data_IF_152297696400
#
_entry.id   IF_152297696400
#
_cell.length_a   1.000
_cell.length_b   1.000
_cell.length_c   1.000
_cell.angle_alpha   90.00
_cell.angle_beta   90.00
_cell.angle_gamma   90.00
#
_symmetry.space_group_name_H-M   'P 1'
#
loop_
_entity.id
_entity.type
_entity.pdbx_description
1 polymer ?
#
# COMPACT_ATOMS: atom_id res chain seq x y z
N UNK A 1 -52.88 -48.41 2.17
CA UNK A 1 -51.55 -48.07 2.91
C UNK A 1 -50.78 -47.45 1.96
N UNK A 2 -50.99 -46.02 1.52
CA UNK A 2 -50.29 -45.16 0.29
C UNK A 2 -49.89 -44.36 0.65
N UNK A 3 -49.57 -43.55 2.17
CA UNK A 3 -48.99 -42.53 2.63
C UNK A 3 -47.25 -42.22 2.83
N UNK A 4 -46.83 -43.45 2.54
CA UNK A 4 -45.20 -43.17 2.73
C UNK A 4 -44.38 -42.62 1.73
N UNK A 5 -44.96 -42.23 0.35
CA UNK A 5 -43.50 -41.96 -0.39
C UNK A 5 -43.48 -40.48 -0.65
N UNK A 6 -44.41 -39.78 -0.34
CA UNK A 6 -44.01 -38.19 0.25
C UNK A 6 -42.80 -37.64 1.27
N UNK A 7 -43.07 -38.71 2.30
CA UNK A 7 -42.09 -38.18 3.36
C UNK A 7 -40.64 -38.45 2.87
N UNK A 8 -40.25 -39.50 2.08
CA UNK A 8 -39.17 -40.02 1.67
C UNK A 8 -38.69 -38.84 0.18
N UNK A 9 -39.75 -38.02 -0.23
CA UNK A 9 -39.34 -37.24 -1.10
C UNK A 9 -38.49 -35.66 -0.56
N UNK A 10 -39.51 -35.51 0.75
CA UNK A 10 -38.95 -34.25 1.44
C UNK A 10 -37.37 -34.89 2.48
N UNK A 11 -36.95 -35.83 2.73
CA UNK A 11 -36.03 -36.16 3.37
C UNK A 11 -34.67 -35.99 2.44
N UNK A 12 -35.00 -36.92 0.94
CA UNK A 12 -34.12 -36.34 0.16
C UNK A 12 -33.50 -34.98 -0.28
N UNK A 13 -34.53 -34.65 -0.22
CA UNK A 13 -34.11 -32.94 -0.45
C UNK A 13 -33.83 -32.04 0.80
N UNK A 14 -33.69 -32.45 1.80
CA UNK A 14 -33.30 -32.19 3.28
C UNK A 14 -31.67 -32.50 2.83
N UNK A 15 -31.32 -33.83 3.14
CA UNK A 15 -30.28 -34.41 2.64
C UNK A 15 -29.31 -33.27 1.67
N UNK A 16 -29.92 -33.55 0.49
CA UNK A 16 -28.95 -32.47 -0.76
C UNK A 16 -28.63 -30.98 0.12
N UNK A 17 -29.81 -30.92 0.72
CA UNK A 17 -29.71 -29.02 1.01
C UNK A 17 -28.61 -28.95 2.11
N UNK A 18 -28.09 -29.96 2.91
CA UNK A 18 -27.61 -30.39 4.12
C UNK A 18 -25.85 -30.44 3.29
N UNK A 19 -25.85 -31.18 1.99
CA UNK A 19 -24.79 -31.26 1.64
C UNK A 19 -24.19 -30.25 0.71
N UNK A 20 -24.90 -29.22 0.20
CA UNK A 20 -24.73 -28.35 -0.17
C UNK A 20 -24.23 -26.93 0.47
N UNK A 21 -25.23 -27.19 2.06
CA UNK A 21 -24.25 -26.25 2.80
C UNK A 21 -23.14 -26.51 3.38
N UNK A 22 -23.07 -28.22 3.71
CA UNK A 22 -21.45 -28.07 4.02
C UNK A 22 -20.25 -28.11 3.24
N UNK A 23 -21.06 -28.62 2.03
CA UNK A 23 -19.91 -27.35 0.73
C UNK A 23 -19.90 -26.26 0.72
N UNK A 24 -20.59 -25.27 1.17
CA UNK A 24 -20.61 -23.59 1.17
C UNK A 24 -19.53 -22.96 2.02
N UNK A 25 -19.93 -24.51 3.01
CA UNK A 25 -19.27 -23.70 4.81
C UNK A 25 -17.40 -23.93 4.75
N UNK A 26 -17.14 -24.93 3.88
CA UNK A 26 -15.72 -25.38 3.46
C UNK A 26 -15.20 -24.39 2.33
N UNK A 27 -15.67 -24.06 1.52
CA UNK A 27 -15.52 -23.31 0.66
C UNK A 27 -15.70 -21.56 0.94
N UNK A 28 -15.82 -21.10 1.86
CA UNK A 28 -16.24 -20.07 2.84
C UNK A 28 -15.05 -19.97 3.75
N UNK A 29 -14.92 -21.07 4.51
CA UNK A 29 -13.50 -21.48 4.98
C UNK A 29 -12.31 -21.35 4.46
N UNK A 30 -12.26 -21.72 3.31
CA UNK A 30 -10.93 -21.71 1.84
C UNK A 30 -10.42 -20.57 2.19
N UNK A 31 -11.94 -19.42 1.36
CA UNK A 31 -11.62 -17.91 0.84
C UNK A 31 -11.28 -17.23 2.50
N UNK A 32 -11.70 -17.28 3.45
CA UNK A 32 -11.80 -16.26 4.70
C UNK A 32 -10.02 -17.39 4.77
N UNK A 33 -9.40 -18.44 5.17
CA UNK A 33 -8.00 -18.07 5.21
C UNK A 33 -7.27 -17.58 3.87
N UNK A 34 -7.63 -17.61 2.56
CA UNK A 34 -6.76 -17.01 1.33
C UNK A 34 -7.07 -15.30 1.93
N UNK A 35 -7.97 -14.96 2.62
CA UNK A 35 -8.01 -13.67 2.44
C UNK A 35 -7.41 -13.19 3.75
N UNK A 36 -7.18 -14.22 5.27
CA UNK A 36 -6.43 -13.78 6.48
C UNK A 36 -5.08 -13.97 5.63
N UNK A 37 -4.35 -14.37 4.77
CA UNK A 37 -3.01 -14.98 3.90
C UNK A 37 -2.54 -13.40 3.32
N UNK A 38 -3.86 -13.14 2.86
CA UNK A 38 -3.54 -11.59 2.12
C UNK A 38 -3.39 -10.74 2.82
N UNK A 39 -3.98 -10.53 3.97
CA UNK A 39 -4.18 -9.12 4.98
C UNK A 39 -2.82 -9.56 5.47
N UNK A 40 -2.89 -10.40 6.26
CA UNK A 40 -1.08 -10.35 6.62
C UNK A 40 0.07 -10.23 5.68
N UNK A 41 -0.08 -10.35 4.33
CA UNK A 41 1.01 -10.04 3.60
C UNK A 41 0.82 -8.20 3.11
N UNK A 42 -0.06 -8.20 3.22
CA UNK A 42 -0.44 -6.76 3.10
C UNK A 42 0.00 -5.56 4.15
N UNK A 43 0.02 -6.21 5.58
CA UNK A 43 0.25 -5.91 7.02
C UNK A 43 1.93 -5.55 6.80
N UNK A 44 2.06 -7.02 6.21
CA UNK A 44 3.86 -6.63 6.19
C UNK A 44 4.22 -6.18 5.32
N UNK A 45 3.60 -5.44 4.21
CA UNK A 45 4.32 -4.94 3.21
C UNK A 45 4.12 -3.20 3.67
N UNK A 46 3.03 -2.78 4.45
CA UNK A 46 3.01 -1.86 5.16
C UNK A 46 3.95 -1.60 6.49
N UNK A 47 4.20 -2.71 7.03
CA UNK A 47 5.04 -1.98 8.07
C UNK A 47 6.58 -1.96 7.61
N UNK A 48 7.07 -2.90 6.18
CA UNK A 48 7.96 -1.92 5.42
C UNK A 48 8.15 -0.76 5.23
N UNK A 49 7.35 -0.53 4.95
CA UNK A 49 6.99 1.12 4.11
C UNK A 49 6.82 1.78 5.13
N UNK A 50 6.39 1.63 6.52
CA UNK A 50 6.60 2.29 7.75
C UNK A 50 7.95 2.54 8.01
N UNK A 51 8.48 1.50 8.36
CA UNK A 51 9.88 1.73 8.72
C UNK A 51 10.74 2.05 7.72
N UNK A 52 10.56 1.99 6.22
CA UNK A 52 11.65 2.84 5.50
C UNK A 52 11.20 4.15 5.79
N UNK A 53 9.58 4.93 6.12
CA UNK A 53 9.44 6.29 5.91
C UNK A 53 10.23 6.82 7.40
N UNK A 54 9.97 5.84 8.33
CA UNK A 54 10.62 6.59 10.01
C UNK A 54 12.32 6.43 9.56
N UNK A 55 12.84 5.43 9.34
CA UNK A 55 13.93 5.71 8.91
C UNK A 55 14.65 7.33 8.04
N UNK A 56 13.79 7.30 6.50
CA UNK A 56 13.87 8.70 6.13
C UNK A 56 13.44 10.15 6.76
N UNK A 57 12.82 9.89 7.90
CA UNK A 57 12.79 10.70 8.49
C UNK A 57 13.32 11.27 9.40
N UNK A 58 13.91 10.21 9.97
CA UNK A 58 14.97 10.16 10.90
C UNK A 58 16.75 10.68 10.46
N UNK A 59 16.57 10.33 9.18
CA UNK A 59 17.68 10.99 8.44
C UNK A 59 17.50 12.64 8.42
N UNK A 60 16.48 12.58 7.68
CA UNK A 60 16.53 14.20 7.75
C UNK A 60 16.44 15.23 9.28
N UNK A 61 15.93 14.66 9.92
CA UNK A 61 15.87 14.75 11.11
C UNK A 61 17.51 15.48 11.83
N UNK A 62 17.67 14.21 11.13
CA UNK A 62 19.85 14.05 11.51
C UNK A 62 20.32 15.30 11.29
N UNK A 63 20.18 15.40 9.81
CA UNK A 63 20.83 16.60 8.73
C UNK A 63 20.37 17.70 9.36
N UNK A 64 18.77 18.09 9.48
CA UNK A 64 18.34 19.43 10.28
C UNK A 64 18.84 19.76 11.43
N UNK A 65 19.73 18.93 12.61
CA UNK A 65 20.08 18.97 14.02
C UNK A 65 21.41 19.45 13.50
N UNK A 66 22.54 18.49 12.50
CA UNK A 66 23.82 18.82 12.31
C UNK A 66 24.14 20.35 11.69
N UNK A 67 23.05 20.19 10.85
CA UNK A 67 22.94 21.79 9.96
C UNK A 67 22.91 23.17 11.19
N UNK A 68 22.10 23.10 11.86
CA UNK A 68 21.44 23.92 13.05
C UNK A 68 22.81 23.82 13.77
N UNK A 69 23.79 22.95 14.36
CA UNK A 69 24.71 22.95 14.81
C UNK A 69 25.56 23.98 14.14
N UNK A 70 26.24 23.73 13.22
CA UNK A 70 26.79 24.04 12.16
C UNK A 70 26.68 25.78 12.10
N UNK A 71 25.38 26.36 12.21
CA UNK A 71 25.23 27.66 12.33
C UNK A 71 25.17 27.98 13.69
N UNK A 72 25.17 27.23 14.50
CA UNK A 72 25.24 27.77 16.23
C UNK A 72 26.80 27.68 16.27
N UNK A 73 27.74 27.17 15.56
CA UNK A 73 29.32 27.11 16.11
C UNK A 73 29.65 28.35 14.76
N UNK A 74 29.34 28.51 13.95
CA UNK A 74 29.03 29.55 12.83
C UNK A 74 28.78 31.42 13.81
N UNK A 75 27.86 31.46 13.99
CA UNK A 75 27.35 32.10 15.45
C UNK A 75 28.63 32.65 16.56
N UNK A 76 28.77 30.92 16.85
CA UNK A 76 29.72 30.96 18.08
C UNK A 76 30.77 32.32 17.87
N UNK A 77 31.54 31.64 16.70
CA UNK A 77 33.05 32.10 15.58
C UNK A 77 32.70 33.82 15.32
N UNK A 78 31.88 33.87 14.94
CA UNK A 78 31.57 35.68 14.69
C UNK A 78 31.17 36.40 15.95
N UNK A 79 30.33 35.64 16.64
CA UNK A 79 30.39 36.81 18.36
C UNK A 79 32.28 36.86 18.65
N UNK A 80 33.17 35.17 19.42
CA UNK A 80 34.19 35.37 19.49
C UNK A 80 34.86 36.43 18.32
N UNK A 81 34.90 36.41 17.47
CA UNK A 81 35.26 37.24 16.39
C UNK A 81 35.22 39.26 16.81
N UNK A 82 34.07 39.34 16.89
CA UNK A 82 33.53 40.74 17.29
C UNK A 82 34.26 41.31 18.60
N UNK A 83 34.37 40.27 19.37
CA UNK A 83 34.89 40.12 21.45
C UNK A 83 36.38 40.60 20.98
N UNK A 84 37.01 39.88 20.25
CA UNK A 84 38.66 39.93 19.99
C UNK A 84 39.39 40.99 18.99
N UNK A 85 38.69 40.97 17.87
CA UNK A 85 38.55 42.18 16.93
C UNK A 85 38.26 43.53 17.19
N UNK A 86 39.42 44.06 17.75
CA UNK A 86 39.25 45.65 17.97
C UNK A 86 38.39 46.86 17.74
N UNK A 87 37.47 47.33 17.92
CA UNK A 87 37.95 48.43 18.70
C UNK A 87 38.61 49.43 17.59
N UNK A 88 38.65 49.40 16.25
CA UNK A 88 39.03 50.71 15.51
C UNK A 88 37.63 51.21 15.63
N UNK A 89 37.96 52.30 16.66
CA UNK A 89 37.16 53.55 16.97
C UNK A 89 36.49 54.70 15.57
N UNK A 90 36.05 54.46 14.36
CA UNK A 90 35.15 55.56 13.74
C UNK A 90 34.17 55.82 14.31
N UNK A 91 33.78 57.19 14.68
CA UNK A 91 33.08 57.77 15.55
C UNK A 91 32.10 57.67 15.40
N UNK A 92 30.85 57.71 15.26
CA UNK A 92 29.37 57.51 14.82
C UNK A 92 29.10 59.46 14.74
N UNK A 93 29.26 59.84 13.92
CA UNK A 93 28.79 61.50 13.22
C UNK A 93 27.43 61.54 13.75
N UNK A 94 26.98 62.18 14.76
CA UNK A 94 25.46 62.48 15.24
C UNK A 94 24.74 63.43 13.64
N UNK A 95 23.49 62.55 13.23
CA UNK A 95 22.68 63.48 12.74
C UNK A 95 20.93 62.70 13.48
N UNK A 96 19.81 63.45 13.33
CA UNK A 96 19.05 63.29 13.61
C UNK A 96 17.47 62.71 13.90
N UNK A 97 17.01 62.47 15.00
CA UNK A 97 15.18 61.85 14.60
C UNK A 97 14.29 62.13 14.12
N UNK A 98 14.17 62.60 13.03
CA UNK A 98 12.36 62.64 12.67
C UNK A 98 11.68 61.92 11.70
N UNK A 99 10.26 61.66 12.21
CA UNK A 99 9.43 61.48 11.68
C UNK A 99 8.73 59.66 11.20
N UNK A 100 7.85 59.58 12.03
CA UNK A 100 6.72 59.10 12.31
C UNK A 100 5.83 58.17 10.61
N UNK A 101 5.22 57.59 11.45
CA UNK A 101 3.87 56.98 10.23
C UNK A 101 4.10 55.89 9.56
N UNK A 102 3.22 54.62 9.33
CA UNK A 102 1.70 54.65 9.44
C UNK A 102 2.26 52.48 9.30
N UNK A 103 1.02 52.53 10.51
CA UNK A 103 0.38 51.04 10.33
C UNK A 103 -0.21 51.01 8.81
N UNK A 104 -0.38 49.39 8.56
CA UNK A 104 -1.51 49.03 8.59
C UNK A 104 -1.79 47.02 8.90
N UNK A 105 -2.94 47.02 10.12
CA UNK A 105 -4.11 46.62 9.88
C UNK A 105 -3.92 45.10 8.54
N UNK A 106 -3.74 44.12 8.90
CA UNK A 106 -4.52 43.00 8.51
C UNK A 106 -4.65 41.80 9.40
N UNK A 107 -6.04 41.16 9.82
CA UNK A 107 -5.98 40.09 9.94
C UNK A 107 -6.07 38.87 8.81
N UNK A 108 -6.12 37.69 9.98
CA UNK A 108 -6.47 36.69 8.79
C UNK A 108 -7.73 36.05 10.19
N UNK A 109 -8.86 36.15 9.86
CA UNK A 109 -10.23 35.94 9.69
C UNK A 109 -10.06 34.23 9.99
N UNK A 110 -10.10 33.53 10.56
CA UNK A 110 -10.50 31.87 11.02
C UNK A 110 -11.58 31.73 11.72
N UNK A 111 -12.95 31.72 11.22
CA UNK A 111 -13.98 31.41 11.39
C UNK A 111 -14.30 30.25 12.45
N UNK A 112 -14.12 30.01 13.47
CA UNK A 112 -14.62 28.68 14.38
C UNK A 112 -15.37 28.17 14.04
N UNK A 113 -15.58 26.96 12.93
CA UNK A 113 -16.85 26.43 12.94
C UNK A 113 -17.31 25.53 14.07
N UNK A 114 -18.25 26.55 14.43
CA UNK A 114 -19.22 25.74 15.91
C UNK A 114 -20.16 24.40 14.98
N UNK A 115 -19.44 23.47 15.15
CA UNK A 115 -20.48 22.00 15.19
C UNK A 115 -20.09 21.18 16.58
N UNK A 116 -21.42 21.47 16.92
CA UNK A 116 -22.58 20.98 17.46
C UNK A 116 -21.95 19.42 19.02
N UNK A 117 -22.45 19.87 19.78
CA UNK A 117 -22.42 19.00 21.25
C UNK A 117 -22.97 17.61 20.70
N UNK A 118 -22.05 17.00 21.04
CA UNK A 118 -22.64 15.41 21.44
C UNK A 118 -22.62 14.62 22.75
N UNK A 119 -23.38 14.10 23.67
CA UNK A 119 -23.82 13.51 24.74
C UNK A 119 -22.55 12.85 25.06
N UNK A 120 -21.67 13.41 26.08
CA UNK A 120 -20.97 12.41 27.42
C UNK A 120 -21.62 12.47 28.37
N UNK A 121 -22.42 10.95 28.73
CA UNK A 121 -22.46 10.42 29.43
C UNK A 121 -21.40 9.71 30.60
N UNK A 122 -21.59 10.91 31.55
CA UNK A 122 -21.44 10.35 32.76
C UNK A 122 -20.52 9.49 33.49
N UNK A 123 -19.25 10.11 34.76
CA UNK A 123 -18.07 9.01 34.86
C UNK A 123 -18.32 8.13 36.18
N UNK A 124 -18.61 6.75 35.91
CA UNK A 124 -19.09 6.18 37.08
C UNK A 124 -18.07 5.11 37.34
N UNK A 125 -17.53 5.31 38.39
CA UNK A 125 -16.60 4.20 38.93
C UNK A 125 -15.02 3.15 38.61
N UNK A 126 -14.29 3.90 38.94
CA UNK A 126 -12.81 2.59 39.20
C UNK A 126 -13.28 1.54 39.91
N UNK A 127 -13.04 0.26 39.26
CA UNK A 127 -12.84 -1.51 39.56
C UNK A 127 -11.56 -1.09 40.27
N UNK A 128 -10.93 -1.73 41.31
CA UNK A 128 -9.73 -1.77 41.77
C UNK A 128 -8.76 -2.46 41.16
N UNK A 129 -7.37 -1.75 41.31
CA UNK A 129 -6.56 -2.68 40.29
C UNK A 129 -6.36 -4.14 41.29
N UNK A 130 -6.57 -5.24 40.14
CA UNK A 130 -6.18 -6.60 40.75
C UNK A 130 -4.78 -6.80 40.45
N UNK A 131 -3.84 -7.31 41.51
CA UNK A 131 -2.63 -7.91 41.70
C UNK A 131 -2.72 -9.45 40.20
N UNK A 132 -2.23 -9.37 39.10
CA UNK A 132 -1.81 -10.49 38.92
C UNK A 132 -0.35 -10.77 38.98
N UNK A 133 -0.37 -12.19 39.32
CA UNK A 133 1.18 -12.57 39.91
C UNK A 133 1.69 -13.08 38.80
N UNK A 134 2.50 -12.82 38.24
CA UNK A 134 3.57 -12.99 36.77
C UNK A 134 3.93 -15.04 36.97
N UNK A 135 3.08 -15.97 36.63
CA UNK A 135 3.59 -17.03 36.54
C UNK A 135 4.61 -17.09 35.77
N UNK A 136 5.78 -17.09 35.94
CA UNK A 136 7.15 -17.95 35.33
C UNK A 136 6.83 -18.85 34.54
N UNK A 137 6.76 -18.66 33.72
CA UNK A 137 7.09 -19.77 32.47
C UNK A 137 8.67 -20.35 31.79
N UNK A 138 8.72 -20.98 32.55
CA UNK A 138 9.91 -22.08 32.41
C UNK A 138 10.68 -22.11 30.29
N UNK A 139 11.24 -21.38 30.06
CA UNK A 139 11.65 -21.63 28.53
C UNK A 139 11.96 -22.86 28.02
N UNK A 140 11.39 -23.86 27.52
CA UNK A 140 11.42 -24.77 26.79
C UNK A 140 12.51 -24.84 25.71
N UNK A 141 13.97 -25.62 26.12
CA UNK A 141 14.95 -24.98 24.93
C UNK A 141 14.31 -26.11 23.85
N UNK A 142 14.14 -25.38 22.90
CA UNK A 142 13.96 -26.41 21.23
C UNK A 142 14.83 -26.21 20.54
N UNK A 143 15.48 -26.98 20.57
CA UNK A 143 17.17 -27.84 19.63
C UNK A 143 16.91 -27.14 17.64
N UNK A 144 16.87 -26.10 17.66
CA UNK A 144 17.00 -25.68 15.88
C UNK A 144 17.31 -26.96 15.11
N UNK A 145 16.87 -27.80 14.62
CA UNK A 145 17.47 -28.32 13.63
C UNK A 145 17.67 -27.63 12.09
N UNK A 146 19.18 -28.37 12.36
CA UNK A 146 19.86 -27.41 10.82
C UNK A 146 19.23 -28.12 9.88
N UNK A 147 18.31 -26.84 8.86
CA UNK A 147 18.06 -27.12 7.46
C UNK A 147 19.16 -26.24 6.27
N UNK A 148 19.46 -27.31 5.64
CA UNK A 148 20.78 -26.96 4.79
C UNK A 148 20.03 -26.01 3.41
N UNK A 149 20.35 -25.12 3.36
CA UNK A 149 19.70 -23.84 2.05
C UNK A 149 19.97 -24.61 0.69
N UNK A 150 19.20 -24.81 0.25
CA UNK A 150 19.60 -25.02 -1.24
C UNK A 150 19.69 -23.52 -1.72
N UNK A 151 20.61 -23.39 -2.12
CA UNK A 151 21.10 -21.92 -3.25
C UNK A 151 20.25 -22.34 -4.38
N UNK A 152 19.59 -21.49 -4.25
CA UNK A 152 18.80 -20.69 -6.06
C UNK A 152 19.08 -19.25 -6.40
N UNK A 153 19.63 -19.58 -7.54
CA UNK A 153 20.39 -18.11 -8.44
C UNK A 153 19.47 -16.78 -8.00
N UNK A 154 19.75 -16.09 -7.81
CA UNK A 154 19.78 -14.32 -7.86
C UNK A 154 19.29 -14.24 -10.07
N UNK A 155 18.24 -14.26 -10.07
CA UNK A 155 18.17 -13.45 -11.36
C UNK A 155 17.56 -12.14 -11.22
N UNK A 156 18.50 -11.41 -11.19
CA UNK A 156 18.73 -10.05 -12.17
C UNK A 156 17.03 -9.51 -12.35
N UNK A 157 16.33 -8.68 -12.40
CA UNK A 157 15.65 -7.69 -12.94
C UNK A 157 16.06 -6.24 -13.09
N UNK A 158 15.94 -6.32 -14.98
CA UNK A 158 15.86 -4.91 -15.14
C UNK A 158 14.70 -3.49 -14.59
N UNK A 159 15.21 -2.70 -14.04
CA UNK A 159 14.41 -1.54 -13.76
C UNK A 159 14.08 -0.75 -14.85
N UNK A 160 12.27 -1.27 -14.95
CA UNK A 160 11.55 -0.53 -15.79
C UNK A 160 11.48 0.88 -15.67
N UNK A 161 11.51 1.76 -16.71
CA UNK A 161 11.73 3.05 -16.66
C UNK A 161 10.61 3.34 -16.79
N UNK A 162 9.78 4.52 -16.30
CA UNK A 162 8.48 5.34 -16.36
C UNK A 162 9.03 6.19 -17.83
N UNK A 163 8.09 6.50 -18.43
CA UNK A 163 7.91 7.59 -19.17
C UNK A 163 6.52 7.53 -19.90
N UNK A 164 6.18 8.91 -19.40
CA UNK A 164 4.97 9.53 -19.58
C UNK A 164 4.32 9.82 -21.77
N UNK A 165 3.10 9.43 -22.26
CA UNK A 165 2.40 10.10 -22.31
C UNK A 165 0.55 9.78 -22.92
N UNK A 166 -0.33 10.83 -22.72
CA UNK A 166 -0.78 11.66 -22.94
C UNK A 166 -1.95 11.26 -24.48
N UNK A 167 -3.32 11.57 -24.33
CA UNK A 167 -4.20 11.89 -25.41
C UNK A 167 -4.94 10.79 -25.33
N UNK A 168 -5.95 10.49 -25.35
CA UNK A 168 -7.72 9.95 -26.21
C UNK A 168 -7.60 10.80 -27.46
N UNK A 169 -8.81 11.18 -28.13
CA UNK A 169 -9.92 10.15 -28.25
C UNK A 169 -10.21 10.01 -30.05
N UNK A 170 -10.82 9.02 -30.40
CA UNK A 170 -11.58 9.29 -31.53
C UNK A 170 -12.84 8.47 -31.77
N UNK A 171 -14.15 8.27 -32.08
CA UNK A 171 -15.49 7.76 -32.56
C UNK A 171 -14.78 6.86 -33.69
N UNK A 172 -16.25 6.20 -34.11
CA UNK A 172 -17.00 5.67 -35.18
C UNK A 172 -16.01 4.75 -35.95
N UNK A 173 -16.76 4.35 -36.82
CA UNK A 173 -18.18 3.48 -37.91
C UNK A 173 -18.34 2.35 -37.88
N UNK A 174 -19.69 1.43 -38.32
CA UNK A 174 -20.21 1.00 -38.17
C UNK A 174 -20.08 -0.11 -39.96
N UNK A 175 -20.42 -1.19 -39.92
CA UNK A 175 -20.66 -2.19 -41.27
C UNK A 175 -20.06 -2.76 -42.33
N UNK A 176 -19.40 -3.69 -42.35
CA UNK A 176 -19.85 -4.63 -43.45
C UNK A 176 -19.65 -6.25 -43.55
N UNK A 177 -20.45 -7.07 -43.49
CA UNK A 177 -20.92 -8.39 -43.73
C UNK A 177 -19.69 -9.17 -44.84
N UNK A 178 -19.57 -9.96 -44.34
CA UNK A 178 -19.19 -11.09 -45.01
C UNK A 178 -18.68 -12.53 -44.62
N UNK A 179 -18.59 -13.78 -44.10
CA UNK A 179 -18.01 -14.90 -43.75
C UNK A 179 -16.97 -14.65 -44.08
N UNK A 180 -15.37 -14.94 -43.66
CA UNK A 180 -14.39 -15.44 -43.39
C UNK A 180 -13.77 -14.55 -41.94
N UNK A 181 -12.85 -15.66 -41.25
CA UNK A 181 -13.18 -15.33 -39.62
C UNK A 181 -12.15 -14.13 -39.91
N UNK A 182 -11.95 -13.24 -38.99
CA UNK A 182 -10.77 -11.66 -39.60
C UNK A 182 -9.36 -11.60 -38.96
N UNK A 183 -8.70 -12.34 -40.04
CA UNK A 183 -7.54 -12.70 -40.26
C UNK A 183 -6.44 -11.75 -39.37
N UNK A 184 -7.83 -10.56 -38.75
CA UNK A 184 -6.85 -9.34 -37.80
C UNK A 184 -7.35 -9.63 -36.27
N UNK A 185 -7.64 -10.47 -35.48
CA UNK A 185 -8.54 -10.49 -34.58
C UNK A 185 -6.76 -11.01 -33.04
N UNK A 186 -6.77 -11.99 -34.21
CA UNK A 186 -5.35 -12.38 -33.29
C UNK A 186 -4.11 -11.36 -33.17
N UNK A 187 -4.13 -10.36 -34.16
CA UNK A 187 -2.86 -9.29 -34.37
C UNK A 187 -2.86 -8.29 -33.09
N UNK A 188 -3.95 -8.00 -33.13
CA UNK A 188 -4.39 -7.02 -32.24
C UNK A 188 -4.45 -7.17 -30.71
N UNK A 189 -4.29 -8.64 -30.33
CA UNK A 189 -4.41 -9.25 -29.06
C UNK A 189 -3.25 -9.21 -28.17
N UNK A 190 -3.20 -9.24 -26.72
CA UNK A 190 -1.80 -9.61 -25.83
C UNK A 190 -1.73 -10.75 -25.81
N UNK A 191 -0.13 -10.91 -25.23
CA UNK A 191 0.36 -12.33 -25.65
C UNK A 191 -0.34 -13.28 -23.76
N UNK A 192 -1.13 -12.27 -23.41
CA UNK A 192 -1.92 -12.89 -22.30
C UNK A 192 -3.11 -13.30 -23.00
N UNK A 193 -3.67 -12.57 -23.72
CA UNK A 193 -5.16 -12.93 -24.50
C UNK A 193 -4.94 -14.59 -25.44
N UNK A 194 -3.62 -14.15 -26.24
CA UNK A 194 -3.51 -14.84 -26.74
C UNK A 194 -3.16 -16.42 -26.28
N UNK A 195 -2.42 -16.11 -24.87
CA UNK A 195 -2.24 -17.42 -24.16
C UNK A 195 -3.50 -18.67 -23.61
N UNK A 196 -4.48 -17.03 -23.35
CA UNK A 196 -5.51 -17.67 -22.78
C UNK A 196 -6.39 -18.58 -24.49
N UNK A 197 -6.49 -17.65 -25.15
CA UNK A 197 -7.08 -18.51 -26.68
C UNK A 197 -6.58 -20.01 -27.09
N UNK A 198 -5.02 -20.12 -27.12
CA UNK A 198 -4.63 -21.05 -27.03
C UNK A 198 -4.66 -22.01 -25.84
N UNK A 199 -4.53 -22.07 -24.59
CA UNK A 199 -5.17 -22.86 -24.10
C UNK A 199 -6.50 -23.57 -24.08
N UNK A 200 -7.69 -22.70 -24.46
CA UNK A 200 -8.58 -23.01 -24.83
C UNK A 200 -9.27 -23.75 -25.93
N UNK A 201 -8.08 -23.54 -27.41
CA UNK A 201 -8.10 -24.25 -28.57
C UNK A 201 -7.56 -25.65 -27.99
N UNK A 202 -6.52 -25.57 -26.73
CA UNK A 202 -5.85 -27.07 -26.33
C UNK A 202 -4.38 -26.79 -27.33
N UNK A 203 -3.83 -25.95 -27.56
CA UNK A 203 -2.18 -25.91 -28.18
C UNK A 203 -1.18 -25.91 -26.40
N UNK A 204 -1.20 -27.16 -27.14
CA UNK A 204 0.36 -28.17 -26.24
C UNK A 204 1.64 -26.91 -26.25
N UNK A 205 1.90 -26.29 -25.06
CA UNK A 205 3.58 -25.72 -24.96
C UNK A 205 3.29 -24.45 -25.37
N UNK A 206 1.88 -24.27 -25.20
CA UNK A 206 1.27 -22.49 -25.57
C UNK A 206 2.57 -21.53 -24.66
N UNK A 207 2.80 -21.96 -23.47
CA UNK A 207 3.97 -20.67 -22.32
C UNK A 207 5.29 -20.50 -23.18
N UNK A 208 5.61 -21.26 -24.10
CA UNK A 208 6.61 -21.16 -24.51
C UNK A 208 6.90 -20.99 -26.23
N UNK A 209 5.33 -20.27 -26.20
CA UNK A 209 5.92 -19.87 -27.51
C UNK A 209 5.34 -18.32 -27.66
N UNK A 210 6.20 -17.80 -28.56
CA UNK A 210 6.29 -16.07 -28.69
C UNK A 210 4.78 -15.60 -29.48
N UNK A 211 4.68 -14.47 -29.63
CA UNK A 211 3.28 -13.71 -30.31
C UNK A 211 3.29 -14.50 -31.35
N UNK A 212 4.36 -14.45 -31.82
CA UNK A 212 3.76 -14.84 -33.73
C UNK A 212 3.83 -16.30 -34.23
N UNK A 213 4.22 -17.05 -32.73
CA UNK A 213 3.98 -18.33 -32.94
C UNK A 213 2.84 -18.91 -32.52
N UNK A 214 2.23 -18.29 -31.60
CA UNK A 214 1.11 -18.21 -30.87
C UNK A 214 -0.40 -17.86 -31.97
N UNK A 215 -0.12 -16.53 -32.54
CA UNK A 215 -1.15 -16.38 -33.66
C UNK A 215 -1.12 -17.38 -34.84
N UNK A 216 0.10 -17.88 -35.23
CA UNK A 216 0.15 -18.55 -36.26
C UNK A 216 -0.63 -20.46 -36.01
N UNK A 217 -0.32 -20.38 -34.72
CA UNK A 217 -1.05 -21.38 -34.31
C UNK A 217 -2.34 -21.69 -33.97
N UNK A 218 -3.23 -20.41 -33.68
CA UNK A 218 -4.41 -19.77 -33.39
C UNK A 218 -5.29 -19.67 -34.91
N UNK A 219 -4.48 -19.37 -35.92
CA UNK A 219 -5.21 -19.32 -37.04
C UNK A 219 -4.99 -20.40 -38.43
N UNK A 220 -4.23 -21.30 -37.87
CA UNK A 220 -4.14 -22.61 -38.59
C UNK A 220 -5.05 -23.86 -37.89
#
# INVERSE_FOLDING_TARGET
>A
MAKSTKSSKVEIQLRKRIAELEKALDDATSRLKRARKDADKSRADAEKAIRKASKSAQRKIAETVDAARDELARLGSSAVSRATGGGSATAPQSAPPSAATTAPTAAPDQTLKKVAARDVPKPASKPAAKKTTAKKTTAKKTTTKKTTTKKTAAKKAPAKKTTTAKKAPAEKTAAAASATAPAGSYASMTVVELRKAAREKGVKGYTSLSKAQLVARLQG
#
